data_IF_945916116500
#
_entry.id   IF_945916116500
#
_cell.length_a   1.000
_cell.length_b   1.000
_cell.length_c   1.000
_cell.angle_alpha   90.00
_cell.angle_beta   90.00
_cell.angle_gamma   90.00
#
_symmetry.space_group_name_H-M   'P 1'
#
loop_
_entity.id
_entity.type
_entity.pdbx_description
1 polymer ?
#
# COMPACT_ATOMS: atom_id res chain seq x y z
N UNK A 1 9.36 -15.68 -18.55
CA UNK A 1 9.93 -14.60 -18.05
C UNK A 1 8.35 -13.55 -17.81
N UNK A 2 7.92 -13.74 -16.95
CA UNK A 2 6.63 -12.64 -16.44
C UNK A 2 7.50 -11.72 -15.72
N UNK A 3 7.68 -10.76 -16.79
CA UNK A 3 8.04 -8.70 -15.61
C UNK A 3 7.50 -8.45 -14.49
N UNK A 4 8.29 -8.34 -13.47
CA UNK A 4 8.34 -7.70 -12.44
C UNK A 4 7.18 -6.69 -12.46
N UNK A 5 6.24 -6.65 -11.86
CA UNK A 5 5.27 -5.56 -11.86
C UNK A 5 5.21 -5.37 -10.12
N UNK A 6 6.07 -4.30 -10.25
CA UNK A 6 6.45 -3.33 -8.53
C UNK A 6 5.35 -2.66 -8.83
N UNK A 7 4.24 -2.47 -7.61
CA UNK A 7 3.09 -1.50 -7.49
C UNK A 7 3.10 -0.66 -5.97
N UNK A 8 4.27 0.45 -5.94
CA UNK A 8 4.37 1.24 -4.87
C UNK A 8 2.83 1.91 -5.50
N UNK A 9 1.86 1.16 -4.69
CA UNK A 9 0.57 2.07 -4.30
C UNK A 9 1.01 3.59 -4.06
N UNK A 10 1.62 4.90 -4.61
CA UNK A 10 1.75 6.06 -4.21
C UNK A 10 0.30 6.70 -4.15
N UNK A 11 -0.40 6.60 -2.72
CA UNK A 11 -1.45 7.68 -2.76
C UNK A 11 -0.87 9.06 -2.47
N UNK A 12 -0.98 9.97 -3.22
CA UNK A 12 -0.41 11.22 -3.01
C UNK A 12 -0.76 11.84 -1.38
N UNK A 13 0.22 11.83 -0.43
CA UNK A 13 -0.74 12.06 0.67
C UNK A 13 -0.22 13.64 0.84
N UNK A 14 -1.57 14.48 1.31
CA UNK A 14 -1.50 15.36 1.95
C UNK A 14 -0.90 16.20 3.08
N UNK A 15 0.04 16.32 3.73
CA UNK A 15 0.65 16.95 5.11
C UNK A 15 -0.95 17.74 5.69
N UNK A 16 -1.86 18.69 4.67
CA UNK A 16 -2.66 19.04 5.32
C UNK A 16 -4.42 18.41 5.27
N UNK A 17 -4.21 17.66 4.90
CA UNK A 17 -5.70 16.56 5.05
C UNK A 17 -5.83 15.61 6.09
N UNK A 18 -6.28 15.62 7.30
CA UNK A 18 -6.48 14.67 8.18
C UNK A 18 -6.58 13.25 7.69
N UNK A 19 -7.57 13.25 6.54
CA UNK A 19 -8.10 11.84 5.92
C UNK A 19 -7.07 10.89 5.50
N UNK A 20 -5.74 11.29 4.78
CA UNK A 20 -4.79 11.01 4.37
C UNK A 20 -3.53 10.86 5.28
N UNK A 21 -3.84 10.18 6.22
CA UNK A 21 -3.13 9.66 7.04
C UNK A 21 -1.52 8.10 7.04
N UNK A 22 -2.19 7.71 5.96
CA UNK A 22 -1.58 6.27 5.85
C UNK A 22 -0.94 6.16 4.50
N UNK A 23 0.30 6.14 4.39
CA UNK A 23 0.98 5.63 3.43
C UNK A 23 1.64 4.15 3.45
N UNK A 24 1.62 3.81 2.09
CA UNK A 24 2.28 1.86 2.27
C UNK A 24 3.39 1.96 1.34
N UNK A 25 4.05 0.73 1.80
CA UNK A 25 5.64 0.44 1.00
C UNK A 25 5.53 -0.89 0.82
N UNK A 26 5.14 -1.35 -0.40
CA UNK A 26 4.98 -3.00 -0.43
C UNK A 26 6.23 -3.52 -0.74
N UNK A 27 6.40 -4.81 -0.60
CA UNK A 27 7.61 -5.55 -0.90
C UNK A 27 7.50 -6.90 -1.45
N UNK A 28 7.75 -7.27 -2.53
CA UNK A 28 7.32 -8.99 -2.47
C UNK A 28 8.06 -9.32 -1.68
N UNK A 29 7.27 -10.59 -1.44
CA UNK A 29 8.57 -12.12 -0.79
C UNK A 29 9.46 -12.38 -1.70
N UNK A 30 11.01 -12.51 -1.49
CA UNK A 30 11.94 -13.55 -2.62
C UNK A 30 11.99 -12.62 -3.34
N UNK A 31 11.65 -11.19 -3.75
CA UNK A 31 12.45 -10.17 -4.55
C UNK A 31 13.33 -9.44 -3.71
N UNK A 32 14.45 -9.01 -4.73
CA UNK A 32 15.67 -8.22 -4.11
C UNK A 32 15.23 -7.33 -3.34
N UNK A 33 16.02 -6.68 -1.91
CA UNK A 33 15.78 -5.23 -1.36
C UNK A 33 16.39 -4.29 -2.11
N UNK A 34 16.22 -3.29 -2.27
CA UNK A 34 16.77 -2.02 -3.00
C UNK A 34 16.32 -0.66 -2.26
N UNK A 35 16.74 0.18 -2.94
CA UNK A 35 16.34 1.63 -1.60
C UNK A 35 14.87 1.93 -2.27
N UNK A 36 13.73 2.10 -1.87
CA UNK A 36 12.44 2.32 -2.07
C UNK A 36 12.27 4.18 -1.48
N UNK A 37 11.13 4.73 -2.53
CA UNK A 37 10.82 5.79 -2.40
C UNK A 37 9.75 6.37 -2.10
N UNK A 38 9.21 7.16 -1.58
CA UNK A 38 7.67 7.47 -1.26
C UNK A 38 7.65 8.95 -1.24
N UNK A 39 6.70 9.77 -2.30
CA UNK A 39 6.34 11.22 -2.13
C UNK A 39 5.23 11.69 -1.47
N UNK A 40 5.89 12.72 -0.82
CA UNK A 40 4.64 13.80 0.24
C UNK A 40 4.53 14.89 -0.54
N UNK A 41 3.63 15.39 -0.21
CA UNK A 41 2.74 17.04 -0.57
C UNK A 41 3.24 17.87 0.96
N UNK A 42 4.22 18.76 0.93
CA UNK A 42 4.85 19.09 1.88
C UNK A 42 4.37 20.55 2.24
N UNK A 43 3.47 21.16 1.28
CA UNK A 43 2.73 22.50 1.81
C UNK A 43 3.37 23.35 2.61
N UNK A 44 4.80 23.85 2.50
CA UNK A 44 5.60 24.40 3.14
C UNK A 44 6.02 23.72 4.27
N UNK A 45 5.51 22.27 4.71
CA UNK A 45 6.19 22.03 6.29
C UNK A 45 7.81 21.16 5.62
N UNK A 46 8.54 20.72 7.03
CA UNK A 46 9.93 20.28 6.87
C UNK A 46 9.68 18.80 7.43
N UNK A 47 10.36 17.63 7.13
CA UNK A 47 10.54 16.84 8.01
C UNK A 47 11.42 16.93 8.92
N UNK A 48 10.91 16.66 10.40
CA UNK A 48 11.37 17.09 11.44
C UNK A 48 11.83 15.64 12.29
N UNK A 49 11.27 14.64 12.25
CA UNK A 49 11.86 13.17 12.20
C UNK A 49 10.83 11.91 11.80
N UNK A 50 11.63 10.88 12.26
CA UNK A 50 10.92 9.67 11.54
C UNK A 50 11.08 8.29 12.83
N UNK A 51 10.07 7.95 13.17
CA UNK A 51 10.29 6.83 14.42
C UNK A 51 9.71 5.70 13.85
N UNK A 52 10.34 4.64 14.11
CA UNK A 52 9.97 3.39 13.98
C UNK A 52 8.53 2.90 15.02
N UNK A 53 7.75 1.72 15.02
CA UNK A 53 6.88 1.38 15.87
C UNK A 53 7.47 1.20 17.11
N UNK A 54 8.37 1.06 17.26
CA UNK A 54 9.03 1.29 18.43
C UNK A 54 9.49 2.20 19.05
N UNK A 55 8.98 3.52 18.37
CA UNK A 55 9.40 4.82 18.99
C UNK A 55 10.53 5.32 18.98
N UNK A 56 11.84 4.67 18.12
CA UNK A 56 13.44 4.98 17.91
C UNK A 56 13.28 5.69 16.77
N UNK A 57 14.15 6.81 16.45
CA UNK A 57 14.32 7.39 15.95
C UNK A 57 15.20 6.84 14.26
N UNK A 58 14.92 6.94 13.28
CA UNK A 58 15.56 6.40 12.36
C UNK A 58 16.72 7.72 12.44
N UNK A 59 18.59 7.64 11.79
CA UNK A 59 19.32 8.13 11.49
C UNK A 59 19.47 8.15 9.99
N UNK A 60 20.33 9.22 9.74
CA UNK A 60 20.28 9.53 8.05
C UNK A 60 20.97 8.34 7.47
N UNK A 61 21.66 7.47 7.80
CA UNK A 61 22.15 6.15 7.21
C UNK A 61 21.07 4.98 6.90
N UNK A 62 20.44 5.28 7.28
CA UNK A 62 18.60 4.46 7.27
C UNK A 62 18.32 5.61 6.23
N UNK A 63 17.89 6.76 5.84
CA UNK A 63 16.63 7.55 4.88
C UNK A 63 17.35 8.82 4.15
N UNK A 64 16.97 8.87 2.99
CA UNK A 64 17.31 10.33 2.91
C UNK A 64 16.11 11.17 2.38
N UNK A 65 15.66 12.40 3.10
CA UNK A 65 14.51 12.72 2.62
C UNK A 65 14.89 14.23 1.61
N UNK A 66 14.50 14.68 -0.05
CA UNK A 66 14.36 15.59 -0.26
C UNK A 66 13.48 16.97 0.08
N UNK A 67 14.05 17.99 -0.14
CA UNK A 67 12.96 19.02 -0.28
C UNK A 67 11.89 19.32 -0.82
N UNK A 68 11.97 18.34 -1.98
CA UNK A 68 10.94 18.06 -2.51
C UNK A 68 9.95 17.52 -2.32
N UNK A 69 10.26 16.56 -0.85
CA UNK A 69 9.23 15.80 -0.22
C UNK A 69 9.14 14.41 -0.66
N UNK A 70 10.69 13.83 -0.99
CA UNK A 70 10.58 12.36 -1.55
C UNK A 70 11.59 12.17 0.03
N UNK A 71 10.82 10.82 0.61
CA UNK A 71 11.61 10.25 1.19
C UNK A 71 12.14 8.60 0.62
N UNK A 72 13.75 8.39 0.62
CA UNK A 72 13.70 7.13 0.05
C UNK A 72 14.55 6.44 2.03
N UNK A 73 13.89 5.04 1.68
CA UNK A 73 14.52 4.44 2.82
C UNK A 73 15.91 3.45 1.99
N UNK A 74 16.48 3.62 3.02
CA UNK A 74 17.91 2.63 2.42
C UNK A 74 17.92 1.12 2.48
N UNK A 75 18.40 0.77 1.05
CA UNK A 75 18.68 -1.06 1.10
C UNK A 75 19.00 -1.74 2.82
N UNK A 76 19.99 -0.69 3.03
CA UNK A 76 20.22 -1.39 4.17
C UNK A 76 19.36 -1.44 5.52
N UNK A 77 18.21 -0.42 5.74
CA UNK A 77 17.47 -0.25 6.85
C UNK A 77 16.39 -1.31 6.08
N UNK A 78 16.06 -1.53 4.96
CA UNK A 78 14.94 -1.97 4.37
C UNK A 78 15.21 -4.09 4.71
N UNK A 79 16.60 -4.00 4.21
CA UNK A 79 17.25 -5.63 4.51
C UNK A 79 17.07 -5.78 6.04
N UNK A 80 16.84 -4.93 7.11
CA UNK A 80 16.65 -5.41 8.50
C UNK A 80 15.25 -5.71 8.50
N UNK A 81 14.30 -5.11 7.94
CA UNK A 81 13.11 -5.92 8.10
C UNK A 81 12.35 -6.58 7.42
N UNK A 82 13.21 -7.22 6.27
CA UNK A 82 12.91 -8.95 6.12
C UNK A 82 14.69 -9.61 5.83
N UNK A 83 13.98 -10.75 6.67
CA UNK A 83 15.14 -11.89 6.57
C UNK A 83 14.71 -13.08 5.74
N UNK A 84 15.54 -13.85 5.36
CA UNK A 84 15.38 -14.41 4.42
C UNK A 84 14.17 -15.95 4.73
N UNK A 85 13.39 -15.93 6.49
CA UNK A 85 12.22 -16.62 6.67
C UNK A 85 11.35 -15.42 6.26
N UNK A 86 11.26 -14.46 5.76
CA UNK A 86 10.09 -13.66 6.49
C UNK A 86 8.63 -14.10 5.54
N UNK A 87 7.66 -14.10 6.29
CA UNK A 87 6.42 -14.05 6.15
C UNK A 87 5.54 -12.77 6.04
N UNK A 88 4.65 -12.84 4.70
CA UNK A 88 3.76 -11.86 4.55
C UNK A 88 3.51 -10.90 5.86
N UNK A 89 3.04 -9.63 5.55
CA UNK A 89 2.77 -9.09 7.08
C UNK A 89 2.93 -7.94 6.81
N UNK A 90 2.67 -7.04 7.45
CA UNK A 90 3.35 -5.52 8.15
C UNK A 90 4.80 -5.47 8.69
N UNK A 91 5.61 -4.93 8.30
CA UNK A 91 7.26 -4.97 9.00
C UNK A 91 7.57 -4.19 9.80
N UNK A 92 6.95 -2.63 9.75
CA UNK A 92 7.50 -1.38 10.56
C UNK A 92 6.66 -0.71 10.26
N UNK A 93 5.87 0.25 11.03
CA UNK A 93 5.14 1.54 10.41
C UNK A 93 5.95 2.68 11.28
N UNK A 94 6.25 3.90 10.54
CA UNK A 94 6.85 4.59 10.53
C UNK A 94 6.09 6.01 10.89
N UNK A 95 6.39 6.37 11.54
CA UNK A 95 5.56 7.95 11.87
C UNK A 95 6.14 9.06 11.92
N UNK A 96 6.10 9.66 10.66
CA UNK A 96 6.98 10.61 10.41
C UNK A 96 6.36 12.01 10.64
N UNK A 97 7.20 13.14 11.51
CA UNK A 97 6.74 14.33 12.10
C UNK A 97 7.08 15.16 11.40
N UNK A 98 6.18 16.21 11.01
CA UNK A 98 6.26 17.47 10.31
C UNK A 98 6.89 18.71 11.08
N UNK A 99 7.59 19.65 10.72
CA UNK A 99 7.51 20.79 11.43
C UNK A 99 6.12 21.77 11.97
N UNK A 100 4.92 21.10 11.14
CA UNK A 100 3.51 22.22 11.33
C UNK A 100 2.90 20.37 11.07
N UNK A 101 1.32 20.84 11.76
CA UNK A 101 0.05 19.30 10.95
C UNK A 101 0.28 18.62 12.27
N UNK A 102 -0.47 17.46 11.58
CA UNK A 102 -0.45 16.08 11.84
C UNK A 102 0.67 14.92 11.94
N UNK A 103 0.87 13.96 12.64
CA UNK A 103 2.15 13.19 12.08
C UNK A 103 1.47 12.72 11.02
N UNK A 104 2.17 11.51 10.17
CA UNK A 104 1.79 10.89 8.68
C UNK A 104 2.40 9.62 9.24
N UNK A 105 1.69 8.72 8.55
CA UNK A 105 1.86 7.03 8.99
C UNK A 105 2.35 6.54 7.15
N UNK A 106 3.98 5.49 7.59
CA UNK A 106 4.35 4.64 6.47
C UNK A 106 4.24 3.28 6.82
N UNK A 107 3.37 2.49 6.38
CA UNK A 107 3.59 1.21 6.86
C UNK A 107 4.14 0.16 5.69
N UNK A 108 5.48 -0.20 6.46
CA UNK A 108 5.83 -1.47 5.43
C UNK A 108 5.59 -2.82 5.83
N UNK A 109 5.23 -2.79 4.22
CA UNK A 109 4.31 -4.31 4.03
C UNK A 109 5.30 -5.17 3.08
N UNK A 110 5.40 -6.25 3.67
CA UNK A 110 5.53 -7.88 2.71
C UNK A 110 4.19 -8.54 2.24
N UNK A 111 4.45 -8.42 0.81
CA UNK A 111 3.42 -9.09 0.49
C UNK A 111 3.91 -10.54 -0.42
N UNK A 112 2.65 -11.21 -0.60
CA UNK A 112 2.91 -12.37 -1.60
C UNK A 112 1.43 -12.01 -2.42
N UNK A 113 1.17 -13.78 -3.00
CA UNK A 113 0.30 -13.86 -4.28
C UNK A 113 -1.23 -13.95 -3.05
N UNK A 114 -2.22 -13.08 -2.74
CA UNK A 114 -3.31 -14.00 -1.98
C UNK A 114 -3.87 -14.66 -2.17
N UNK A 115 -5.15 -16.22 -1.97
CA UNK A 115 -5.34 -16.82 -2.77
C UNK A 115 -7.12 -16.94 -1.93
N UNK A 116 -7.67 -17.30 -2.84
CA UNK A 116 -9.27 -17.27 -2.98
C UNK A 116 -9.56 -18.91 -2.76
N UNK A 117 -10.51 -18.97 -2.11
CA UNK A 117 -11.19 -20.49 -1.41
C UNK A 117 -11.63 -20.62 -2.08
N UNK A 118 -12.93 -20.17 -2.72
CA UNK A 118 -13.45 -21.07 -3.85
C UNK A 118 -13.82 -19.97 -4.88
N UNK A 119 -13.86 -20.28 -6.16
CA UNK A 119 -13.66 -19.50 -7.22
C UNK A 119 -14.98 -19.61 -7.78
N UNK A 120 -16.50 -20.73 -7.37
CA UNK A 120 -17.44 -20.41 -7.66
C UNK A 120 -18.90 -20.62 -6.94
N UNK A 121 -19.99 -19.71 -6.97
CA UNK A 121 -20.67 -19.26 -5.87
C UNK A 121 -21.89 -19.89 -6.74
N UNK A 122 -22.90 -20.56 -5.92
CA UNK A 122 -24.45 -20.29 -6.29
C UNK A 122 -24.82 -18.86 -5.71
N UNK A 123 -25.84 -17.97 -6.68
CA UNK A 123 -26.25 -16.78 -6.03
C UNK A 123 -27.42 -17.53 -4.92
N UNK A 124 -27.18 -16.29 -3.64
CA UNK A 124 -28.27 -16.43 -2.50
C UNK A 124 -28.72 -15.03 -2.45
N UNK A 125 -29.84 -15.14 -1.58
CA UNK A 125 -30.37 -13.85 -1.05
C UNK A 125 -29.87 -13.03 -0.19
N UNK A 126 -28.88 -13.87 0.59
CA UNK A 126 -28.09 -13.00 1.68
C UNK A 126 -26.94 -12.92 0.95
N UNK A 127 -25.83 -12.37 2.13
CA UNK A 127 -24.44 -11.66 1.97
C UNK A 127 -23.49 -13.05 1.71
N UNK A 128 -22.86 -13.23 0.46
CA UNK A 128 -21.90 -14.29 0.16
C UNK A 128 -20.38 -14.22 0.51
N UNK A 129 -19.92 -14.82 1.39
CA UNK A 129 -18.71 -14.73 2.07
C UNK A 129 -17.95 -15.53 1.35
N UNK A 130 -17.02 -14.92 0.43
CA UNK A 130 -15.56 -15.08 -0.06
C UNK A 130 -14.34 -15.07 0.78
N UNK A 131 -14.02 -16.35 1.39
CA UNK A 131 -12.89 -16.65 1.99
C UNK A 131 -11.63 -16.09 1.14
N UNK A 132 -10.83 -15.31 1.83
CA UNK A 132 -9.80 -14.53 1.22
C UNK A 132 -8.19 -15.29 2.02
N UNK A 133 -7.94 -16.52 1.74
CA UNK A 133 -6.30 -15.74 2.56
C UNK A 133 -5.28 -14.92 2.06
N UNK A 134 -5.14 -13.73 2.60
CA UNK A 134 -4.42 -12.64 2.46
C UNK A 134 -3.33 -13.06 2.62
N UNK A 135 -2.00 -12.59 1.62
CA UNK A 135 -0.67 -12.75 1.52
C UNK A 135 -0.03 -11.67 2.21
N UNK A 136 -0.42 -10.75 3.48
CA UNK A 136 0.06 -9.42 3.73
C UNK A 136 -0.52 -8.35 3.77
N UNK A 137 -1.23 -7.22 3.14
CA UNK A 137 -2.34 -6.25 3.94
C UNK A 137 -3.39 -7.01 3.39
N UNK A 138 -4.47 -6.90 4.71
CA UNK A 138 -5.92 -7.59 4.67
C UNK A 138 -6.87 -6.66 3.98
N UNK A 139 -6.72 -5.90 2.92
CA UNK A 139 -7.37 -4.63 2.21
C UNK A 139 -7.73 -5.04 1.00
N UNK A 140 -8.55 -5.08 0.51
CA UNK A 140 -8.85 -4.74 -0.70
C UNK A 140 -9.37 -3.87 -1.51
N UNK A 141 -8.98 -3.34 -2.81
CA UNK A 141 -8.72 -1.97 -3.03
C UNK A 141 -10.40 -1.50 -3.72
N UNK A 142 -10.61 -2.66 -4.55
CA UNK A 142 -11.79 -2.71 -5.52
C UNK A 142 -12.13 -3.43 -5.84
N UNK A 143 -13.30 -4.07 -6.12
CA UNK A 143 -14.22 -5.28 -6.81
C UNK A 143 -14.80 -4.76 -7.64
N UNK A 144 -14.58 -5.51 -9.01
CA UNK A 144 -15.01 -5.16 -10.52
C UNK A 144 -15.64 -6.96 -10.89
N UNK A 145 -17.08 -6.52 -11.06
CA UNK A 145 -17.96 -7.54 -11.21
C UNK A 145 -18.45 -7.88 -12.76
N UNK A 146 -18.26 -8.49 -13.63
CA UNK A 146 -18.53 -8.57 -15.17
C UNK A 146 -19.68 -9.86 -15.44
N UNK A 147 -20.13 -9.77 -16.24
CA UNK A 147 -21.45 -10.92 -16.52
C UNK A 147 -20.72 -11.57 -17.77
N UNK A 148 -21.02 -12.84 -17.73
CA UNK A 148 -20.13 -13.47 -18.64
C UNK A 148 -19.91 -13.33 -20.39
N UNK A 149 -20.67 -12.30 -21.01
CA UNK A 149 -20.76 -11.52 -21.84
C UNK A 149 -20.03 -10.46 -22.02
N UNK A 150 -19.34 -9.97 -20.57
CA UNK A 150 -18.48 -9.03 -20.89
C UNK A 150 -18.75 -7.77 -20.38
N UNK A 151 -20.41 -8.06 -20.26
CA UNK A 151 -21.22 -6.48 -19.32
C UNK A 151 -21.04 -6.42 -17.74
N UNK A 152 -20.66 -5.05 -17.43
CA UNK A 152 -20.89 -4.77 -16.04
C UNK A 152 -22.19 -5.74 -15.17
N UNK A 153 -21.91 -6.32 -13.98
CA UNK A 153 -23.77 -6.82 -13.22
C UNK A 153 -24.39 -5.52 -12.80
N UNK A 154 -23.66 -4.27 -12.28
CA UNK A 154 -24.55 -3.40 -12.22
C UNK A 154 -24.13 -2.05 -13.03
N UNK A 155 -24.51 -0.70 -13.23
CA UNK A 155 -23.86 0.52 -13.92
C UNK A 155 -23.51 0.57 -15.07
N UNK A 156 -24.14 0.97 -16.16
CA UNK A 156 -23.78 1.35 -17.56
C UNK A 156 -22.76 2.39 -17.64
N UNK A 157 -23.02 3.28 -16.48
CA UNK A 157 -22.65 4.55 -16.33
C UNK A 157 -21.17 4.10 -16.06
N UNK A 158 -20.25 3.16 -15.66
CA UNK A 158 -19.47 3.08 -15.32
C UNK A 158 -18.02 3.17 -15.73
N UNK A 159 -18.60 3.06 -17.54
CA UNK A 159 -17.67 2.60 -18.66
C UNK A 159 -17.37 3.80 -19.05
N UNK A 160 -17.55 5.08 -18.54
CA UNK A 160 -16.61 6.25 -18.55
C UNK A 160 -15.17 6.76 -17.15
N UNK A 161 -15.40 5.78 -16.30
CA UNK A 161 -14.60 5.37 -15.12
C UNK A 161 -13.00 5.32 -15.28
N UNK A 162 -12.24 6.03 -14.57
CA UNK A 162 -10.33 5.49 -14.93
C UNK A 162 -10.45 3.83 -14.46
N UNK A 163 -9.59 3.17 -14.60
CA UNK A 163 -9.85 1.85 -14.63
C UNK A 163 -9.97 1.30 -13.58
N UNK A 164 -9.90 1.73 -12.46
CA UNK A 164 -10.17 1.14 -11.24
C UNK A 164 -11.29 1.55 -10.49
N UNK A 165 -12.29 2.35 -11.64
CA UNK A 165 -13.61 2.34 -10.98
C UNK A 165 -14.39 2.06 -11.95
N UNK A 166 -14.45 1.48 -13.37
CA UNK A 166 -15.17 1.24 -14.28
C UNK A 166 -15.76 -0.57 -13.63
N UNK A 167 -16.75 -0.84 -13.71
CA UNK A 167 -17.42 -1.97 -13.36
C UNK A 167 -17.52 -1.91 -11.70
N UNK A 168 -17.22 -0.95 -10.79
CA UNK A 168 -17.10 -1.35 -9.43
C UNK A 168 -18.52 -2.03 -8.70
N UNK A 169 -18.17 -2.61 -8.24
CA UNK A 169 -19.19 -3.26 -7.50
C UNK A 169 -19.26 -3.42 -5.78
N UNK A 170 -20.33 -2.35 -5.51
CA UNK A 170 -20.02 -1.90 -4.22
C UNK A 170 -21.47 -2.51 -3.15
#
# INVERSE_FOLDING_TARGET
MVPTSWIALLILESTTDPSASFAYLFHAIGARVTDQSVSYILNGNSLASIKNLAGTSLITSQYTFSSSGVLTLSTAYLSTLYDASSIAGIKDTLTLQFSKGANLSLQIVQYGTPTIGATSYTAQATDMKIPISYAGLAKGATVLAVLADGTYLRNAWTTSSGPLQQGRWT
#
